data_IF_113633074291
#
_entry.id   IF_113633074291
#
_cell.length_a   1.000
_cell.length_b   1.000
_cell.length_c   1.000
_cell.angle_alpha   90.00
_cell.angle_beta   90.00
_cell.angle_gamma   90.00
#
_symmetry.space_group_name_H-M   'P 1'
#
loop_
_entity.id
_entity.type
_entity.pdbx_description
1 polymer ?
2 water ?
#
# COMPACT_ATOMS: atom_id res chain seq x y z
N UNK A 2 21.49 -0.03 8.15
CA UNK A 2 20.91 -1.38 8.13
C UNK A 2 19.42 -1.35 7.82
N UNK A 3 18.90 -2.46 7.30
CA UNK A 3 17.54 -2.53 6.82
C UNK A 3 16.53 -2.35 7.95
N UNK A 4 16.80 -2.98 9.09
CA UNK A 4 15.91 -2.89 10.24
C UNK A 4 15.56 -1.47 10.68
N UNK A 5 16.55 -0.64 10.94
CA UNK A 5 16.24 0.70 11.44
C UNK A 5 15.66 1.61 10.34
N UNK A 6 15.97 1.30 9.08
CA UNK A 6 15.34 2.00 7.96
C UNK A 6 13.83 1.73 7.92
N UNK A 7 13.48 0.46 8.13
CA UNK A 7 12.09 0.06 8.17
C UNK A 7 11.41 0.67 9.38
N UNK A 8 12.08 0.66 10.54
CA UNK A 8 11.49 1.20 11.74
C UNK A 8 11.16 2.69 11.56
N UNK A 9 12.10 3.43 10.97
CA UNK A 9 11.87 4.86 10.73
C UNK A 9 10.69 5.07 9.77
N UNK A 10 10.59 4.24 8.74
CA UNK A 10 9.50 4.37 7.79
C UNK A 10 8.14 4.03 8.42
N UNK A 11 8.11 3.06 9.33
CA UNK A 11 6.88 2.76 10.09
C UNK A 11 6.39 3.97 10.85
N UNK A 12 7.33 4.72 11.43
CA UNK A 12 6.97 5.91 12.18
C UNK A 12 6.41 7.00 11.27
N UNK A 13 6.97 7.14 10.07
CA UNK A 13 6.46 8.13 9.12
C UNK A 13 5.02 7.78 8.75
N UNK A 14 4.77 6.50 8.52
CA UNK A 14 3.44 6.05 8.18
C UNK A 14 2.46 6.30 9.33
N UNK A 15 2.88 6.02 10.55
CA UNK A 15 2.02 6.24 11.72
C UNK A 15 1.71 7.72 11.96
N UNK A 16 2.71 8.57 11.73
CA UNK A 16 2.60 10.00 12.02
C UNK A 16 1.89 10.76 10.92
N UNK A 17 2.31 10.50 9.68
CA UNK A 17 1.91 11.32 8.52
C UNK A 17 0.98 10.56 7.57
N UNK A 18 0.96 9.24 7.65
CA UNK A 18 0.13 8.47 6.75
C UNK A 18 0.56 8.62 5.32
N UNK A 19 1.88 8.74 5.09
CA UNK A 19 2.48 8.67 3.77
C UNK A 19 3.58 7.61 3.84
N UNK A 20 3.86 7.02 2.68
CA UNK A 20 4.72 5.84 2.59
C UNK A 20 6.05 6.22 1.96
N UNK A 21 7.15 6.14 2.73
CA UNK A 21 8.46 6.44 2.15
C UNK A 21 8.84 5.42 1.07
N UNK A 22 9.71 5.82 0.12
CA UNK A 22 10.14 4.90 -0.95
C UNK A 22 10.65 3.56 -0.43
N UNK A 23 11.41 3.59 0.65
CA UNK A 23 11.98 2.37 1.17
C UNK A 23 10.88 1.43 1.75
N UNK A 24 9.77 1.98 2.23
CA UNK A 24 8.62 1.17 2.67
C UNK A 24 7.80 0.66 1.50
N UNK A 25 7.70 1.47 0.46
CA UNK A 25 6.99 1.05 -0.73
C UNK A 25 7.62 -0.19 -1.34
N UNK A 26 8.94 -0.24 -1.29
CA UNK A 26 9.69 -1.42 -1.74
C UNK A 26 9.17 -2.69 -1.06
N UNK A 27 9.06 -2.62 0.26
CA UNK A 27 8.63 -3.76 1.06
C UNK A 27 7.16 -4.13 0.75
N UNK A 28 6.33 -3.11 0.62
CA UNK A 28 4.92 -3.31 0.29
C UNK A 28 4.77 -3.97 -1.08
N UNK A 29 5.53 -3.53 -2.07
CA UNK A 29 5.47 -4.16 -3.39
C UNK A 29 5.95 -5.60 -3.34
N UNK A 30 7.03 -5.88 -2.60
CA UNK A 30 7.47 -7.27 -2.48
C UNK A 30 6.40 -8.13 -1.81
N UNK A 31 5.72 -7.61 -0.80
CA UNK A 31 4.64 -8.34 -0.14
C UNK A 31 3.50 -8.63 -1.12
N UNK A 32 3.07 -7.67 -1.93
CA UNK A 32 1.96 -7.98 -2.82
C UNK A 32 2.38 -8.90 -3.98
N UNK A 33 3.68 -8.96 -4.27
CA UNK A 33 4.16 -9.92 -5.27
C UNK A 33 4.32 -11.32 -4.69
N UNK A 34 4.31 -11.43 -3.36
CA UNK A 34 4.53 -12.70 -2.65
C UNK A 34 3.26 -13.31 -2.06
N UNK A 35 2.27 -12.46 -1.79
CA UNK A 35 1.17 -12.78 -0.88
C UNK A 35 -0.17 -12.50 -1.56
N UNK A 36 -0.84 -13.56 -2.04
CA UNK A 36 -2.11 -13.37 -2.74
C UNK A 36 -3.14 -12.57 -1.96
N UNK A 37 -3.24 -12.79 -0.66
CA UNK A 37 -4.27 -12.10 0.10
C UNK A 37 -3.95 -10.60 0.22
N UNK A 38 -2.69 -10.25 0.43
CA UNK A 38 -2.32 -8.84 0.52
C UNK A 38 -2.53 -8.14 -0.82
N UNK A 39 -2.19 -8.81 -1.92
CA UNK A 39 -2.43 -8.29 -3.26
C UNK A 39 -3.92 -7.95 -3.43
N UNK A 40 -4.80 -8.84 -2.99
CA UNK A 40 -6.22 -8.58 -3.10
C UNK A 40 -6.68 -7.49 -2.13
N UNK A 41 -6.09 -7.41 -0.95
CA UNK A 41 -6.42 -6.35 -0.01
C UNK A 41 -6.12 -4.96 -0.60
N UNK A 42 -4.99 -4.85 -1.29
CA UNK A 42 -4.65 -3.59 -1.96
C UNK A 42 -5.67 -3.32 -3.05
N UNK A 43 -6.01 -4.33 -3.85
CA UNK A 43 -7.02 -4.12 -4.88
C UNK A 43 -8.34 -3.65 -4.27
N UNK A 44 -8.72 -4.20 -3.12
CA UNK A 44 -9.98 -3.82 -2.50
C UNK A 44 -9.99 -2.34 -2.12
N UNK A 45 -8.85 -1.80 -1.68
CA UNK A 45 -8.76 -0.38 -1.34
C UNK A 45 -9.03 0.46 -2.59
N UNK A 46 -8.37 0.08 -3.68
CA UNK A 46 -8.54 0.79 -4.94
C UNK A 46 -9.97 0.65 -5.47
N UNK A 47 -10.55 -0.55 -5.36
CA UNK A 47 -11.91 -0.82 -5.86
C UNK A 47 -12.91 0.08 -5.15
N UNK A 48 -12.71 0.33 -3.86
CA UNK A 48 -13.61 1.22 -3.12
C UNK A 48 -13.47 2.66 -3.64
N UNK A 49 -12.25 3.08 -3.93
CA UNK A 49 -12.03 4.42 -4.46
C UNK A 49 -12.69 4.55 -5.84
N UNK A 50 -12.56 3.52 -6.68
CA UNK A 50 -13.19 3.54 -7.99
C UNK A 50 -14.72 3.65 -7.86
N UNK A 51 -15.28 2.83 -6.97
CA UNK A 51 -16.72 2.79 -6.76
C UNK A 51 -17.24 4.15 -6.30
N UNK A 52 -16.55 4.75 -5.33
CA UNK A 52 -16.91 6.08 -4.85
C UNK A 52 -16.79 7.13 -5.96
N UNK A 53 -15.74 7.04 -6.78
CA UNK A 53 -15.54 8.01 -7.85
C UNK A 53 -16.67 7.93 -8.87
N UNK A 54 -17.28 6.75 -8.97
CA UNK A 54 -18.37 6.51 -9.92
C UNK A 54 -19.76 6.70 -9.28
N UNK A 55 -19.82 7.37 -8.12
CA UNK A 55 -21.08 7.60 -7.44
C UNK A 55 -22.08 8.27 -8.35
N UNK A 56 -23.36 8.02 -8.07
CA UNK A 56 -24.42 8.70 -8.80
C UNK A 56 -24.20 10.20 -8.69
N UNK A 57 -24.30 10.87 -9.82
CA UNK A 57 -24.06 12.31 -9.87
C UNK A 57 -24.66 12.89 -11.14
N UNK A 58 -24.97 14.17 -11.11
CA UNK A 58 -25.30 14.90 -12.31
C UNK A 58 -24.01 15.18 -13.08
N UNK A 59 -24.15 15.56 -14.35
CA UNK A 59 -22.99 15.75 -15.22
C UNK A 59 -22.81 17.22 -15.60
N UNK B 1 -17.21 7.29 -14.27
CA UNK B 1 -16.81 8.48 -14.98
C UNK B 1 -15.33 8.45 -15.31
N UNK B 2 -14.83 9.53 -15.89
CA UNK B 2 -13.42 9.59 -16.25
C UNK B 2 -12.46 9.33 -15.09
N UNK B 3 -12.72 9.85 -13.90
CA UNK B 3 -11.83 9.58 -12.77
C UNK B 3 -11.87 8.11 -12.36
N UNK B 4 -13.06 7.52 -12.31
CA UNK B 4 -13.18 6.11 -12.02
C UNK B 4 -12.41 5.26 -13.02
N UNK B 5 -12.46 5.66 -14.29
CA UNK B 5 -11.72 4.98 -15.34
C UNK B 5 -10.21 5.01 -15.10
N UNK B 6 -9.71 6.16 -14.67
CA UNK B 6 -8.29 6.29 -14.36
C UNK B 6 -7.91 5.37 -13.18
N UNK B 7 -8.75 5.30 -12.16
CA UNK B 7 -8.50 4.39 -11.03
C UNK B 7 -8.51 2.94 -11.51
N UNK B 8 -9.46 2.59 -12.37
CA UNK B 8 -9.51 1.24 -12.91
C UNK B 8 -8.21 0.86 -13.62
N UNK B 9 -7.66 1.77 -14.40
CA UNK B 9 -6.41 1.47 -15.08
C UNK B 9 -5.25 1.36 -14.11
N UNK B 10 -5.21 2.19 -13.08
CA UNK B 10 -4.19 2.04 -12.05
C UNK B 10 -4.28 0.66 -11.37
N UNK B 11 -5.50 0.18 -11.12
CA UNK B 11 -5.67 -1.17 -10.57
C UNK B 11 -5.05 -2.22 -11.46
N UNK B 12 -5.16 -2.04 -12.77
CA UNK B 12 -4.55 -2.97 -13.71
C UNK B 12 -3.03 -2.96 -13.65
N UNK B 13 -2.42 -1.80 -13.41
CA UNK B 13 -0.96 -1.78 -13.28
C UNK B 13 -0.56 -2.64 -12.09
N UNK B 14 -1.28 -2.52 -10.98
CA UNK B 14 -0.96 -3.34 -9.84
C UNK B 14 -1.16 -4.82 -10.16
N UNK B 15 -2.31 -5.16 -10.76
CA UNK B 15 -2.65 -6.54 -11.06
C UNK B 15 -1.73 -7.21 -12.07
N UNK B 16 -1.28 -6.45 -13.06
CA UNK B 16 -0.49 -7.01 -14.17
C UNK B 16 1.00 -6.90 -13.99
N UNK B 17 1.44 -5.88 -13.27
CA UNK B 17 2.85 -5.55 -13.15
C UNK B 17 3.35 -5.52 -11.73
N UNK B 18 2.47 -5.58 -10.74
CA UNK B 18 2.92 -5.58 -9.36
C UNK B 18 3.65 -4.32 -8.95
N UNK B 19 3.25 -3.20 -9.57
CA UNK B 19 3.81 -1.88 -9.31
C UNK B 19 2.67 -0.97 -8.88
N UNK B 20 2.90 -0.16 -7.87
CA UNK B 20 1.90 0.77 -7.36
C UNK B 20 2.22 2.15 -7.92
N UNK B 21 1.43 2.61 -8.90
CA UNK B 21 1.72 3.93 -9.49
C UNK B 21 1.31 5.05 -8.57
N UNK B 22 1.78 6.27 -8.83
CA UNK B 22 1.55 7.39 -7.91
C UNK B 22 0.11 7.59 -7.47
N UNK B 23 -0.84 7.51 -8.40
CA UNK B 23 -2.24 7.75 -8.03
C UNK B 23 -2.76 6.67 -7.09
N UNK B 24 -2.30 5.44 -7.28
CA UNK B 24 -2.67 4.36 -6.39
C UNK B 24 -2.02 4.54 -5.02
N UNK B 25 -0.76 4.97 -5.02
CA UNK B 25 -0.07 5.22 -3.77
C UNK B 25 -0.84 6.25 -2.94
N UNK B 26 -1.28 7.33 -3.56
CA UNK B 26 -1.96 8.36 -2.80
C UNK B 26 -3.30 7.85 -2.24
N UNK B 27 -4.03 7.04 -3.00
CA UNK B 27 -5.26 6.41 -2.51
C UNK B 27 -4.98 5.49 -1.31
N UNK B 28 -3.91 4.72 -1.39
CA UNK B 28 -3.49 3.83 -0.30
C UNK B 28 -3.11 4.65 0.93
N UNK B 29 -2.43 5.78 0.72
CA UNK B 29 -2.06 6.65 1.82
C UNK B 29 -3.31 7.28 2.47
N UNK B 30 -4.26 7.73 1.66
CA UNK B 30 -5.52 8.21 2.21
C UNK B 30 -6.14 7.12 3.08
N UNK B 31 -6.10 5.87 2.60
CA UNK B 31 -6.66 4.75 3.34
C UNK B 31 -5.96 4.56 4.70
N UNK B 32 -4.65 4.77 4.75
CA UNK B 32 -3.90 4.74 6.00
C UNK B 32 -4.41 5.72 7.03
N UNK B 33 -5.04 6.78 6.56
CA UNK B 33 -5.53 7.85 7.42
C UNK B 33 -7.04 7.82 7.63
N UNK B 34 -7.72 6.85 7.04
CA UNK B 34 -9.17 6.76 7.11
C UNK B 34 -9.65 5.34 7.36
N UNK B 35 -8.81 4.51 7.93
CA UNK B 35 -9.12 3.10 8.14
C UNK B 35 -8.12 2.55 9.13
N UNK B 36 -8.48 2.55 10.42
CA UNK B 36 -7.54 2.07 11.45
C UNK B 36 -7.09 0.63 11.22
N UNK B 37 -7.96 -0.19 10.65
CA UNK B 37 -7.63 -1.57 10.38
C UNK B 37 -6.53 -1.67 9.31
N UNK B 38 -6.68 -0.92 8.22
CA UNK B 38 -5.68 -0.92 7.16
C UNK B 38 -4.36 -0.33 7.64
N UNK B 39 -4.44 0.73 8.45
CA UNK B 39 -3.26 1.31 9.07
C UNK B 39 -2.50 0.23 9.85
N UNK B 40 -3.23 -0.59 10.60
CA UNK B 40 -2.62 -1.68 11.35
C UNK B 40 -2.03 -2.75 10.42
N UNK B 41 -2.77 -3.09 9.36
CA UNK B 41 -2.35 -4.07 8.37
C UNK B 41 -0.98 -3.70 7.80
N UNK B 42 -0.85 -2.46 7.36
CA UNK B 42 0.38 -1.99 6.74
C UNK B 42 1.50 -1.99 7.78
N UNK B 43 1.22 -1.56 9.01
CA UNK B 43 2.22 -1.66 10.05
C UNK B 43 2.67 -3.11 10.24
N UNK B 44 1.73 -4.06 10.20
CA UNK B 44 2.07 -5.46 10.35
C UNK B 44 3.00 -5.94 9.23
N UNK B 45 2.75 -5.54 7.99
CA UNK B 45 3.58 -5.96 6.86
C UNK B 45 5.00 -5.47 7.09
N UNK B 46 5.15 -4.24 7.54
CA UNK B 46 6.47 -3.67 7.77
C UNK B 46 7.12 -4.25 9.02
N UNK B 47 6.31 -4.56 10.04
CA UNK B 47 6.84 -5.16 11.26
C UNK B 47 7.42 -6.55 10.98
N UNK B 48 6.77 -7.30 10.10
CA UNK B 48 7.26 -8.61 9.72
C UNK B 48 8.68 -8.46 9.16
N UNK B 49 8.86 -7.47 8.29
CA UNK B 49 10.15 -7.21 7.69
C UNK B 49 11.17 -6.73 8.72
N UNK B 50 10.78 -5.81 9.58
CA UNK B 50 11.71 -5.19 10.53
C UNK B 50 12.28 -6.18 11.55
N UNK B 51 11.40 -7.01 12.12
CA UNK B 51 11.81 -7.93 13.18
C UNK B 51 12.85 -8.92 12.67
N UNK B 52 12.67 -9.39 11.45
CA UNK B 52 13.62 -10.32 10.83
C UNK B 52 14.93 -9.61 10.56
N UNK B 53 14.84 -8.38 10.08
CA UNK B 53 16.02 -7.61 9.71
C UNK B 53 16.82 -7.16 10.93
N UNK B 54 16.14 -6.78 12.01
CA UNK B 54 16.83 -6.30 13.19
C UNK B 54 17.79 -7.33 13.77
N UNK B 55 17.48 -8.62 13.63
CA UNK B 55 18.29 -9.65 14.27
C UNK B 55 19.22 -10.34 13.27
N UNK B 56 19.33 -9.76 12.08
CA UNK B 56 20.21 -10.27 11.04
C UNK B 56 21.62 -9.72 11.21
N UNK B 57 22.60 -10.44 10.67
CA UNK B 57 23.99 -10.03 10.70
C UNK B 57 24.35 -9.16 9.51
N UNK B 58 23.71 -9.44 8.37
CA UNK B 58 24.11 -8.85 7.10
C UNK B 58 22.93 -8.16 6.41
#
# INVERSE_FOLDING_TARGET
GPLGSKIASAREVIKRDGVIPPEALTIIEQRLRSDPMFRQQIDNVLADAECDANRAAYSP
GPLGSKIASAREVIKRDGVIPPEALTIIEQRLRSDPMFRQQIDNVLADAECDANRAAYSP
#
